data_IF_545675520934
#
_entry.id   IF_545675520934
#
_cell.length_a   1.000
_cell.length_b   1.000
_cell.length_c   1.000
_cell.angle_alpha   90.00
_cell.angle_beta   90.00
_cell.angle_gamma   90.00
#
_symmetry.space_group_name_H-M   'P 1'
#
loop_
_entity.id
_entity.type
_entity.pdbx_description
1 polymer ?
#
# COMPACT_ATOMS: atom_id res chain seq x y z
N UNK A 1 -19.98 4.51 -31.59
CA UNK A 1 -19.35 3.93 -30.60
C UNK A 1 -19.78 2.32 -30.59
N UNK A 2 -18.83 1.63 -30.53
CA UNK A 2 -18.75 0.17 -30.86
C UNK A 2 -19.43 -0.34 -29.00
N UNK A 3 -20.89 -1.03 -28.93
CA UNK A 3 -21.47 -0.84 -27.36
C UNK A 3 -21.60 -2.14 -27.45
N UNK A 4 -20.14 -2.48 -26.83
CA UNK A 4 -19.90 -3.86 -25.93
C UNK A 4 -20.52 -3.79 -24.81
N UNK A 5 -21.83 -3.86 -24.22
CA UNK A 5 -22.10 -4.19 -23.15
C UNK A 5 -21.68 -5.04 -22.02
N UNK A 6 -20.82 -5.41 -22.14
CA UNK A 6 -20.16 -6.44 -20.80
C UNK A 6 -18.79 -6.28 -20.88
N UNK A 7 -18.91 -6.06 -19.75
CA UNK A 7 -16.68 -6.48 -19.06
C UNK A 7 -16.06 -7.44 -19.52
N UNK A 8 -15.12 -7.88 -20.32
CA UNK A 8 -14.64 -9.21 -20.73
C UNK A 8 -14.32 -9.88 -19.76
N UNK A 9 -14.30 -11.07 -19.65
CA UNK A 9 -13.68 -12.09 -18.74
C UNK A 9 -12.87 -12.97 -19.03
N UNK A 10 -11.86 -12.17 -18.34
CA UNK A 10 -10.16 -12.50 -19.17
C UNK A 10 -9.38 -12.38 -18.08
N UNK A 11 -7.96 -13.09 -17.67
CA UNK A 11 -7.23 -13.02 -16.51
C UNK A 11 -6.09 -12.15 -17.49
N UNK A 12 -6.14 -11.37 -18.30
CA UNK A 12 -5.02 -10.71 -19.26
C UNK A 12 -5.35 -9.32 -18.79
N UNK A 13 -4.38 -8.20 -18.22
CA UNK A 13 -4.53 -7.32 -17.62
C UNK A 13 -4.18 -6.41 -19.06
N UNK A 14 -3.37 -6.22 -19.78
CA UNK A 14 -3.17 -5.63 -20.60
C UNK A 14 -4.51 -5.98 -21.90
N UNK A 15 -5.18 -6.73 -21.53
CA UNK A 15 -6.74 -6.82 -22.15
C UNK A 15 -7.74 -5.74 -21.43
N UNK A 16 -7.54 -5.78 -20.13
CA UNK A 16 -9.13 -5.11 -19.25
C UNK A 16 -7.89 -3.71 -19.90
N UNK A 17 -6.83 -3.49 -19.52
CA UNK A 17 -6.22 -1.68 -19.54
C UNK A 17 -6.89 -1.02 -20.81
N UNK A 18 -6.86 -2.07 -21.85
CA UNK A 18 -7.43 -1.91 -23.74
C UNK A 18 -8.72 -0.97 -23.56
N UNK A 19 -9.52 -1.99 -22.75
CA UNK A 19 -11.17 -1.73 -22.50
C UNK A 19 -11.40 -0.72 -21.83
N UNK A 20 -10.81 -0.55 -20.91
CA UNK A 20 -11.05 0.90 -20.08
C UNK A 20 -10.42 2.17 -20.73
N UNK A 21 -9.49 1.83 -21.40
CA UNK A 21 -8.74 3.33 -22.11
C UNK A 21 -9.99 3.55 -23.35
N UNK A 22 -10.83 2.89 -23.45
CA UNK A 22 -12.14 3.37 -24.25
C UNK A 22 -13.64 3.21 -24.00
N UNK A 23 -13.76 2.68 -23.01
CA UNK A 23 -15.55 2.72 -22.25
C UNK A 23 -15.06 3.44 -20.57
N UNK A 24 -16.14 3.92 -20.34
CA UNK A 24 -16.77 4.58 -19.48
C UNK A 24 -16.68 3.75 -18.46
N UNK A 25 -16.58 3.69 -17.14
CA UNK A 25 -17.04 2.98 -16.05
C UNK A 25 -18.66 3.08 -15.67
N UNK A 26 -19.35 4.02 -16.40
CA UNK A 26 -20.47 4.84 -15.53
C UNK A 26 -21.39 3.69 -16.32
N UNK A 27 -21.22 3.43 -17.45
CA UNK A 27 -21.65 2.57 -18.45
C UNK A 27 -21.82 1.15 -18.10
N UNK A 28 -21.13 0.45 -16.86
CA UNK A 28 -21.26 -0.86 -16.54
C UNK A 28 -21.74 -0.77 -14.93
N UNK A 29 -22.46 0.46 -14.50
CA UNK A 29 -22.99 0.35 -12.82
C UNK A 29 -23.64 -0.98 -12.67
N UNK A 30 -24.22 -1.28 -13.55
CA UNK A 30 -25.55 -2.56 -13.10
C UNK A 30 -24.21 -3.89 -13.20
N UNK A 31 -23.16 -3.82 -13.24
CA UNK A 31 -22.53 -5.12 -13.70
C UNK A 31 -21.26 -5.21 -12.41
N UNK A 32 -21.08 -4.09 -11.66
CA UNK A 32 -19.99 -3.43 -10.45
C UNK A 32 -20.93 -4.01 -8.84
N UNK A 33 -20.24 -4.34 -7.87
CA UNK A 33 -21.05 -4.33 -6.70
C UNK A 33 -19.69 -3.72 -6.14
N UNK A 34 -20.76 -2.43 -5.10
CA UNK A 34 -20.41 -1.55 -4.00
C UNK A 34 -19.57 -1.99 -2.95
N UNK A 35 -18.29 -2.66 -2.89
CA UNK A 35 -17.41 -3.06 -1.69
C UNK A 35 -17.48 -2.00 -0.72
N UNK A 36 -17.92 -2.09 0.37
CA UNK A 36 -18.32 -1.33 1.59
C UNK A 36 -16.52 -1.52 2.45
N UNK A 37 -16.07 -2.52 2.10
CA UNK A 37 -14.92 -3.05 3.22
C UNK A 37 -13.63 -2.14 2.22
N UNK A 38 -12.67 -1.39 2.76
CA UNK A 38 -11.41 -0.99 2.40
C UNK A 38 -10.60 -2.18 1.76
N UNK A 39 -10.15 -2.34 0.52
CA UNK A 39 -9.45 -3.27 -0.44
C UNK A 39 -8.00 -2.79 -0.19
N UNK A 40 -7.83 -1.64 0.39
CA UNK A 40 -6.79 -1.14 0.19
C UNK A 40 -6.11 -0.98 1.78
N UNK A 41 -5.49 -1.96 2.63
CA UNK A 41 -5.15 -1.67 3.79
C UNK A 41 -4.32 -0.22 3.57
N UNK A 42 -4.34 1.40 4.10
CA UNK A 42 -3.21 2.16 4.13
C UNK A 42 -2.25 1.73 5.39
N UNK A 43 -1.34 1.23 5.00
CA UNK A 43 -0.39 1.34 6.71
C UNK A 43 -0.69 2.19 7.26
N UNK A 44 -0.37 2.49 9.34
CA UNK A 44 -0.46 3.20 9.81
C UNK A 44 0.93 3.93 10.07
N UNK A 45 1.13 5.41 9.57
CA UNK A 45 2.09 5.60 10.04
C UNK A 45 1.98 6.49 11.38
N UNK A 46 2.88 6.23 12.20
CA UNK A 46 2.88 7.08 13.33
C UNK A 46 4.39 7.72 13.11
N UNK A 47 3.98 9.01 13.74
CA UNK A 47 5.10 10.06 13.85
C UNK A 47 5.82 10.08 14.80
N UNK A 48 6.93 9.36 15.32
CA UNK A 48 7.75 9.79 16.68
C UNK A 48 8.70 11.23 16.85
N UNK A 49 8.48 11.97 18.25
CA UNK A 49 9.57 13.11 18.23
C UNK A 49 11.03 12.54 18.34
N UNK A 50 11.68 12.73 18.48
CA UNK A 50 13.23 12.30 18.33
C UNK A 50 14.00 13.63 18.41
N UNK A 51 14.69 13.94 19.30
CA UNK A 51 15.79 15.47 19.54
C UNK A 51 17.15 14.74 18.03
N UNK A 52 17.84 15.68 17.94
CA UNK A 52 18.43 15.38 16.86
C UNK A 52 19.67 14.21 17.19
N UNK A 53 20.06 14.72 18.34
CA UNK A 53 20.97 13.63 19.12
C UNK A 53 20.57 12.14 18.67
N UNK A 54 19.36 11.90 19.36
CA UNK A 54 18.83 10.66 19.38
C UNK A 54 18.48 10.22 18.27
N UNK A 55 18.14 10.79 17.06
CA UNK A 55 18.02 10.29 15.68
C UNK A 55 19.57 10.02 15.28
N UNK A 56 20.33 11.11 15.61
CA UNK A 56 21.49 10.45 15.09
C UNK A 56 22.40 9.33 15.52
N UNK A 57 22.34 9.30 16.72
CA UNK A 57 22.58 7.95 17.40
C UNK A 57 21.77 6.87 16.82
N UNK A 58 20.43 6.54 16.65
CA UNK A 58 19.96 5.57 15.76
C UNK A 58 20.14 5.27 14.54
N UNK A 59 20.69 6.29 13.69
CA UNK A 59 21.09 6.23 12.27
C UNK A 59 22.67 5.65 12.17
N UNK A 60 23.61 6.12 13.19
CA UNK A 60 24.77 5.40 13.43
C UNK A 60 24.54 4.12 13.86
N UNK A 61 24.53 3.40 14.14
CA UNK A 61 23.63 2.15 14.57
C UNK A 61 23.07 1.61 14.18
N UNK A 62 22.18 1.83 13.03
CA UNK A 62 21.75 1.27 11.89
C UNK A 62 22.68 1.30 11.09
N UNK A 63 23.76 2.17 10.67
CA UNK A 63 24.50 1.49 9.42
C UNK A 63 25.78 0.80 10.06
N UNK A 64 25.89 0.83 11.44
CA UNK A 64 26.82 -0.49 11.61
C UNK A 64 26.47 -1.60 11.69
N UNK A 65 24.63 -1.94 11.62
CA UNK A 65 24.35 -3.28 11.18
C UNK A 65 24.07 -3.52 10.08
N UNK A 66 24.19 -2.37 9.01
CA UNK A 66 23.65 -2.54 7.80
C UNK A 66 22.21 -2.36 7.53
N UNK A 67 21.37 -1.82 8.45
CA UNK A 67 20.20 -2.09 8.03
C UNK A 67 19.42 -0.68 7.74
N UNK A 68 17.96 0.05 7.44
CA UNK A 68 17.77 1.09 7.48
C UNK A 68 17.41 2.12 9.02
N UNK A 69 17.75 2.87 8.89
CA UNK A 69 17.15 3.50 10.51
C UNK A 69 15.54 3.49 10.99
N UNK A 70 15.00 3.19 10.10
CA UNK A 70 13.43 3.17 10.32
C UNK A 70 12.86 1.71 10.51
N UNK A 71 13.78 0.82 9.74
CA UNK A 71 13.64 -0.82 10.28
C UNK A 71 13.92 -1.03 11.69
N UNK A 72 15.12 -0.55 12.05
CA UNK A 72 15.96 -0.43 13.37
C UNK A 72 15.14 -0.09 14.40
N UNK A 73 14.18 1.20 14.15
CA UNK A 73 13.49 1.43 15.07
C UNK A 73 12.30 0.38 15.33
N UNK A 74 11.58 -0.15 13.98
CA UNK A 74 10.50 -1.08 13.93
C UNK A 74 11.22 -2.18 14.64
N UNK A 75 12.28 -2.72 14.37
CA UNK A 75 12.75 -4.06 15.18
C UNK A 75 12.66 -3.64 16.67
N UNK A 76 13.53 -2.52 17.48
CA UNK A 76 12.94 -2.40 18.46
C UNK A 76 11.63 -2.45 19.16
N UNK A 77 10.49 -1.73 18.47
CA UNK A 77 9.49 -1.61 18.76
C UNK A 77 9.41 -2.98 18.95
N UNK A 78 9.17 -4.19 18.04
CA UNK A 78 8.44 -5.50 17.83
C UNK A 78 8.95 -6.60 19.07
N UNK A 79 10.76 -6.20 19.45
CA UNK A 79 11.24 -6.57 20.52
C UNK A 79 10.66 -6.06 22.04
N UNK A 80 10.31 -5.03 22.13
CA UNK A 80 9.76 -4.51 23.39
C UNK A 80 8.50 -5.09 23.45
N UNK A 81 7.05 -4.88 22.32
CA UNK A 81 6.03 -5.41 22.49
C UNK A 81 5.97 -7.25 22.61
N UNK A 82 7.08 -8.14 21.83
CA UNK A 82 7.45 -9.16 22.18
C UNK A 82 7.76 -10.09 23.85
N UNK A 83 8.11 -9.10 24.45
CA UNK A 83 8.32 -9.70 25.90
C UNK A 83 7.49 -8.98 26.58
N UNK A 84 6.17 -8.31 26.50
CA UNK A 84 4.84 -8.32 27.20
C UNK A 84 4.11 -9.39 26.60
#
# INVERSE_FOLDING_TARGET
MTHTRKIPRTDSIQELAAFWDTHDLTDFEDQLEEMTEPVFERESVTKIHLEPKELHAVKETAKSKGVGYADLIRQWVLERIRVS
#
